data_IF_105719568299
#
_entry.id   IF_105719568299
#
_cell.length_a   1.000
_cell.length_b   1.000
_cell.length_c   1.000
_cell.angle_alpha   90.00
_cell.angle_beta   90.00
_cell.angle_gamma   90.00
#
_symmetry.space_group_name_H-M   'P 1'
#
loop_
_entity.id
_entity.type
_entity.pdbx_description
1 polymer ?
#
# COMPACT_ATOMS: atom_id res chain seq x y z
N UNK A 1 -9.11 30.07 5.20
CA UNK A 1 -9.07 29.94 7.16
C UNK A 1 -7.70 30.00 7.21
N UNK A 2 -7.43 31.39 7.77
CA UNK A 2 -5.92 31.69 7.89
C UNK A 2 -5.66 30.70 8.77
N UNK A 3 -4.24 31.02 8.98
CA UNK A 3 -3.05 30.27 10.14
C UNK A 3 -3.70 30.95 11.23
N UNK A 4 -3.49 32.23 11.73
CA UNK A 4 -4.21 32.76 12.97
C UNK A 4 -5.23 32.06 13.18
N UNK A 5 -6.24 31.56 12.43
CA UNK A 5 -7.42 31.37 13.08
C UNK A 5 -7.82 29.46 13.36
N UNK A 6 -6.75 29.28 12.43
CA UNK A 6 -6.72 27.60 12.70
C UNK A 6 -5.56 27.24 14.26
N UNK A 7 -4.58 28.40 14.73
CA UNK A 7 -3.93 28.31 15.67
C UNK A 7 -4.75 28.97 17.33
N UNK A 8 -5.82 30.01 17.31
CA UNK A 8 -6.63 30.53 17.62
C UNK A 8 -7.50 29.09 18.10
N UNK A 9 -8.14 28.56 17.17
CA UNK A 9 -8.97 27.73 17.66
C UNK A 9 -8.60 26.27 18.30
N UNK A 10 -6.96 25.68 17.73
CA UNK A 10 -6.28 24.89 18.34
C UNK A 10 -6.10 25.21 20.05
N UNK A 11 -5.57 26.52 20.59
CA UNK A 11 -5.28 27.72 21.57
C UNK A 11 -6.76 27.12 21.95
N UNK A 12 -7.99 27.43 21.74
CA UNK A 12 -9.08 27.34 22.83
C UNK A 12 -9.99 26.47 22.98
N UNK A 13 -9.50 25.30 21.97
CA UNK A 13 -9.92 23.94 22.31
C UNK A 13 -8.95 22.84 22.69
N UNK A 14 -8.17 22.91 23.20
CA UNK A 14 -6.99 21.69 23.85
C UNK A 14 -7.47 20.72 24.47
N UNK A 15 -8.78 21.00 25.31
CA UNK A 15 -9.50 20.31 25.78
C UNK A 15 -10.14 19.00 24.88
N UNK A 16 -10.35 18.67 23.55
CA UNK A 16 -10.72 18.28 22.90
C UNK A 16 -9.29 17.22 21.83
N UNK A 17 -8.52 18.52 21.35
CA UNK A 17 -7.72 18.24 20.53
C UNK A 17 -6.54 17.33 21.87
N UNK A 18 -6.32 17.68 22.69
CA UNK A 18 -4.99 16.81 23.68
C UNK A 18 -5.65 15.40 23.83
N UNK A 19 -7.07 15.32 24.22
CA UNK A 19 -7.03 13.75 24.47
C UNK A 19 -7.47 13.28 22.64
N UNK A 20 -7.79 13.86 21.86
CA UNK A 20 -7.79 13.24 20.55
C UNK A 20 -6.15 12.50 20.11
N UNK A 21 -5.33 13.46 20.67
CA UNK A 21 -4.00 13.09 20.64
C UNK A 21 -3.54 12.11 21.13
N UNK A 22 -3.70 12.06 22.56
CA UNK A 22 -3.85 10.62 23.12
C UNK A 22 -3.87 9.74 22.62
N UNK A 23 -5.44 9.31 22.78
CA UNK A 23 -5.59 8.33 21.78
C UNK A 23 -4.80 7.91 20.44
N UNK A 24 -4.40 9.41 19.81
CA UNK A 24 -3.76 8.28 18.60
C UNK A 24 -2.72 8.15 18.73
N UNK A 25 -1.65 8.60 20.16
CA UNK A 25 -0.84 8.13 20.20
C UNK A 25 -0.74 6.49 20.99
N UNK A 26 -1.76 6.40 21.91
CA UNK A 26 -2.01 5.16 22.24
C UNK A 26 -2.58 4.33 20.87
N UNK A 27 -3.32 4.59 19.95
CA UNK A 27 -3.41 3.97 18.70
C UNK A 27 -2.10 3.30 18.25
N UNK A 28 -1.27 4.25 17.75
CA UNK A 28 0.36 4.17 17.05
C UNK A 28 1.57 3.46 18.11
N UNK A 29 1.18 3.47 19.47
CA UNK A 29 1.84 2.47 20.45
C UNK A 29 1.28 0.91 20.31
N UNK A 30 -0.21 0.49 20.35
CA UNK A 30 -0.46 -0.47 20.28
C UNK A 30 -0.15 -0.98 18.77
N UNK A 31 -0.07 -0.12 17.52
CA UNK A 31 0.53 -1.14 16.44
C UNK A 31 1.70 -0.88 16.09
N UNK A 32 2.88 -0.54 17.34
CA UNK A 32 3.99 -0.46 17.24
C UNK A 32 4.26 -1.77 18.23
N UNK A 33 3.35 -2.21 19.41
CA UNK A 33 3.53 -3.53 20.25
C UNK A 33 2.94 -4.53 19.48
N UNK A 34 1.74 -4.75 18.55
CA UNK A 34 1.40 -5.62 18.06
C UNK A 34 1.52 -6.03 16.86
N UNK A 35 2.40 -5.12 16.07
CA UNK A 35 2.98 -5.59 14.42
C UNK A 35 4.13 -6.18 14.89
N UNK A 36 4.43 -7.10 14.43
CA UNK A 36 5.83 -7.47 14.76
C UNK A 36 6.80 -7.21 13.48
N UNK A 37 7.72 -7.04 14.09
CA UNK A 37 8.73 -7.20 12.57
C UNK A 37 8.70 -8.52 11.57
N UNK A 38 8.82 -8.72 10.38
CA UNK A 38 9.17 -9.37 9.54
C UNK A 38 10.58 -9.18 8.99
N UNK A 39 11.10 -10.81 9.05
CA UNK A 39 12.56 -10.68 8.71
C UNK A 39 12.33 -11.61 7.51
N UNK A 40 13.22 -11.24 6.88
CA UNK A 40 13.65 -12.17 5.43
C UNK A 40 14.57 -12.56 4.88
N UNK A 41 14.85 -13.49 4.52
CA UNK A 41 16.29 -14.45 4.21
C UNK A 41 15.54 -14.73 2.61
N UNK A 42 16.81 -14.29 1.81
CA UNK A 42 16.95 -14.66 0.34
C UNK A 42 18.06 -15.16 -0.47
N UNK A 43 17.84 -16.82 -0.86
CA UNK A 43 18.49 -17.32 -1.65
C UNK A 43 18.45 -16.89 -3.19
N UNK A 44 19.62 -16.68 -4.12
CA UNK A 44 19.52 -16.93 -5.44
C UNK A 44 19.90 -18.24 -6.26
N UNK A 45 19.65 -18.59 -6.30
CA UNK A 45 20.17 -19.87 -7.24
C UNK A 45 19.96 -19.87 -8.95
N UNK A 46 20.87 -20.76 -9.41
CA UNK A 46 20.57 -20.86 -11.46
C UNK A 46 19.93 -22.16 -11.75
N UNK A 47 20.00 -22.28 -12.56
CA UNK A 47 19.77 -23.45 -13.35
C UNK A 47 21.24 -23.63 -14.66
N UNK A 48 21.85 -24.53 -14.30
CA UNK A 48 22.99 -24.76 -15.26
C UNK A 48 22.72 -26.04 -16.27
N UNK A 49 23.06 -26.15 -17.47
CA UNK A 49 22.78 -27.29 -18.07
C UNK A 49 23.59 -28.64 -17.90
N UNK A 50 23.19 -29.62 -18.44
CA UNK A 50 23.83 -31.13 -17.89
C UNK A 50 25.28 -31.09 -18.48
N UNK A 51 26.19 -32.16 -18.19
CA UNK A 51 27.25 -32.16 -18.21
C UNK A 51 27.72 -32.18 -20.13
N UNK A 52 26.78 -33.49 -20.43
CA UNK A 52 26.15 -33.79 -22.02
C UNK A 52 26.34 -32.99 -22.78
N UNK A 53 25.63 -31.42 -22.21
CA UNK A 53 25.28 -30.63 -23.24
C UNK A 53 26.52 -29.05 -23.42
N UNK A 54 26.99 -29.64 -22.22
CA UNK A 54 28.57 -28.49 -22.08
C UNK A 54 29.87 -28.77 -22.81
N UNK A 55 29.63 -30.29 -23.21
CA UNK A 55 30.85 -30.50 -24.18
C UNK A 55 31.63 -29.64 -24.87
N UNK A 56 30.41 -28.92 -26.17
CA UNK A 56 30.91 -28.07 -26.98
C UNK A 56 31.06 -26.56 -26.34
N UNK A 57 31.47 -26.24 -24.91
CA UNK A 57 32.14 -25.07 -24.25
C UNK A 57 33.43 -25.66 -23.41
N UNK A 58 33.58 -26.86 -23.93
CA UNK A 58 35.21 -27.02 -22.92
C UNK A 58 34.07 -27.56 -21.55
N UNK A 59 33.17 -28.17 -21.19
CA UNK A 59 32.83 -28.40 -19.64
C UNK A 59 31.74 -27.20 -18.89
N UNK A 60 32.14 -26.22 -19.51
CA UNK A 60 31.48 -24.66 -18.74
C UNK A 60 30.03 -24.30 -18.78
N UNK A 61 29.58 -24.37 -17.62
CA UNK A 61 27.80 -24.62 -17.73
C UNK A 61 27.42 -23.22 -18.52
N UNK A 62 28.06 -22.01 -18.00
CA UNK A 62 28.02 -21.26 -18.03
C UNK A 62 28.15 -19.96 -19.47
N UNK A 63 28.62 -20.77 -20.31
CA UNK A 63 28.89 -20.68 -21.80
C UNK A 63 27.96 -21.46 -22.65
N UNK A 64 26.43 -22.07 -22.19
CA UNK A 64 25.77 -23.09 -22.50
C UNK A 64 24.12 -23.03 -22.18
N UNK A 65 24.12 -21.14 -21.83
CA UNK A 65 23.08 -21.33 -21.16
C UNK A 65 22.28 -21.08 -22.58
N UNK A 66 20.58 -21.50 -22.08
CA UNK A 66 19.49 -21.93 -23.28
C UNK A 66 18.37 -21.45 -22.75
N UNK A 67 17.10 -20.71 -23.58
CA UNK A 67 16.05 -20.11 -22.94
C UNK A 67 15.20 -21.20 -22.36
N UNK A 68 15.62 -22.43 -22.87
CA UNK A 68 14.76 -23.78 -22.06
C UNK A 68 14.86 -24.16 -20.73
N UNK A 69 16.30 -23.21 -20.09
CA UNK A 69 16.72 -23.53 -18.67
C UNK A 69 15.40 -22.05 -17.98
N UNK A 70 15.33 -21.39 -18.51
CA UNK A 70 14.37 -20.24 -17.75
C UNK A 70 13.31 -20.97 -17.81
N UNK A 71 12.66 -21.37 -18.80
CA UNK A 71 11.30 -22.25 -18.89
C UNK A 71 11.21 -23.28 -17.88
N UNK A 72 12.23 -23.65 -17.59
CA UNK A 72 12.95 -25.04 -16.45
C UNK A 72 12.33 -24.40 -15.51
N UNK A 73 12.98 -23.35 -15.46
CA UNK A 73 13.09 -22.59 -13.84
C UNK A 73 11.91 -21.46 -13.79
N UNK A 74 11.06 -21.22 -14.59
CA UNK A 74 9.76 -21.00 -14.46
C UNK A 74 8.57 -22.31 -13.59
N UNK A 75 8.61 -23.19 -14.30
CA UNK A 75 8.23 -24.50 -14.20
C UNK A 75 8.43 -24.98 -12.76
N UNK A 76 9.77 -24.95 -12.58
CA UNK A 76 10.31 -25.25 -10.81
C UNK A 76 9.57 -24.33 -9.97
N UNK A 77 9.18 -23.39 -9.96
CA UNK A 77 9.20 -22.38 -9.31
C UNK A 77 7.58 -22.10 -9.31
N UNK A 78 6.90 -22.64 -10.04
CA UNK A 78 4.84 -22.71 -9.78
C UNK A 78 5.33 -23.89 -9.09
N UNK A 79 5.94 -24.67 -9.50
CA UNK A 79 5.99 -26.29 -8.86
C UNK A 79 6.29 -26.15 -7.28
N UNK A 80 7.41 -24.93 -6.72
CA UNK A 80 7.63 -25.15 -5.66
C UNK A 80 6.35 -24.33 -4.43
N UNK A 81 5.95 -23.40 -5.22
CA UNK A 81 5.19 -22.49 -4.67
C UNK A 81 3.42 -23.36 -4.71
N UNK A 82 3.22 -24.77 -5.35
CA UNK A 82 1.91 -25.53 -5.01
C UNK A 82 1.46 -25.87 -4.01
N UNK A 83 0.15 -26.21 -3.22
CA UNK A 83 0.12 -26.55 -2.76
C UNK A 83 0.20 -27.97 -1.50
N UNK A 84 1.13 -28.90 -2.68
CA UNK A 84 1.76 -30.22 -2.54
C UNK A 84 2.89 -29.49 -1.69
N UNK A 85 3.87 -29.22 -2.33
CA UNK A 85 5.40 -28.31 -2.25
C UNK A 85 5.04 -27.35 -1.02
N UNK A 86 3.95 -26.88 -0.52
CA UNK A 86 3.94 -26.32 0.83
C UNK A 86 3.17 -27.27 1.56
N UNK A 87 3.20 -28.03 1.84
CA UNK A 87 2.48 -29.40 2.53
C UNK A 87 4.21 -29.99 3.54
N UNK A 88 4.80 -30.47 2.03
CA UNK A 88 5.88 -31.00 2.20
C UNK A 88 7.05 -30.04 2.61
N UNK A 89 7.04 -28.70 2.44
CA UNK A 89 7.99 -27.60 3.21
C UNK A 89 7.31 -27.54 4.85
N UNK A 90 6.74 -27.49 5.10
CA UNK A 90 6.06 -27.29 6.26
C UNK A 90 6.24 -28.68 7.05
N UNK A 91 6.24 -29.94 6.33
CA UNK A 91 6.44 -31.30 7.28
C UNK A 91 7.84 -31.06 7.60
N UNK A 92 8.62 -30.41 6.50
CA UNK A 92 10.22 -30.18 7.08
C UNK A 92 10.90 -29.06 7.99
N UNK A 93 9.52 -28.52 8.52
CA UNK A 93 9.84 -26.96 9.43
C UNK A 93 9.98 -26.10 9.36
N UNK A 94 10.07 -25.82 7.66
CA UNK A 94 10.03 -24.17 7.45
C UNK A 94 8.57 -23.56 7.62
N UNK A 95 9.39 -22.61 8.10
CA UNK A 95 8.03 -21.36 9.11
C UNK A 95 7.90 -20.20 8.00
N UNK A 96 6.16 -19.66 8.38
CA UNK A 96 6.52 -17.98 7.40
C UNK A 96 6.04 -18.65 6.04
N UNK A 97 5.94 -17.65 5.48
CA UNK A 97 5.51 -16.79 4.18
C UNK A 97 6.81 -17.33 3.26
N UNK A 98 6.88 -18.41 2.14
CA UNK A 98 7.54 -18.75 1.43
C UNK A 98 6.91 -18.44 -0.14
N UNK A 99 8.22 -17.79 -1.15
CA UNK A 99 7.78 -17.53 -2.94
C UNK A 99 9.04 -18.23 -3.73
N UNK A 100 9.17 -18.81 -3.97
CA UNK A 100 10.19 -18.97 -5.28
C UNK A 100 9.41 -18.28 -6.22
N UNK A 101 10.60 -17.82 -7.30
CA UNK A 101 10.18 -17.02 -8.17
C UNK A 101 11.61 -16.94 -9.01
N UNK A 102 11.41 -16.36 -10.48
CA UNK A 102 12.37 -16.04 -11.69
C UNK A 102 12.92 -14.52 -11.40
N UNK A 103 13.93 -14.37 -10.84
CA UNK A 103 14.72 -13.48 -10.24
C UNK A 103 14.53 -11.65 -10.92
N UNK A 104 13.95 -11.20 -10.72
CA UNK A 104 13.37 -10.08 -11.29
C UNK A 104 14.55 -9.58 -12.45
N UNK A 105 14.17 -8.82 -13.45
CA UNK A 105 15.26 -8.21 -14.46
C UNK A 105 16.20 -9.51 -14.92
N UNK A 106 16.26 -10.96 -14.03
CA UNK A 106 17.35 -11.50 -14.94
C UNK A 106 17.29 -11.95 -16.20
N UNK A 107 18.10 -11.57 -17.07
CA UNK A 107 18.99 -12.13 -18.39
C UNK A 107 18.89 -13.83 -18.53
N UNK A 108 18.62 -14.69 -17.48
CA UNK A 108 19.03 -16.00 -17.56
C UNK A 108 18.17 -16.63 -16.51
N UNK A 109 18.41 -18.37 -16.35
CA UNK A 109 17.61 -19.20 -15.63
C UNK A 109 17.75 -18.94 -13.98
N UNK A 110 18.14 -17.71 -13.30
CA UNK A 110 18.11 -17.30 -11.98
C UNK A 110 16.89 -17.50 -11.51
N UNK A 111 16.71 -17.71 -9.73
CA UNK A 111 15.64 -18.06 -9.18
C UNK A 111 15.90 -17.33 -8.07
N UNK A 112 14.77 -16.47 -7.11
CA UNK A 112 14.85 -16.18 -5.93
C UNK A 112 13.63 -17.34 -5.36
N UNK A 113 14.34 -17.39 -4.26
CA UNK A 113 13.69 -18.69 -3.01
C UNK A 113 14.21 -17.31 -1.65
N UNK A 114 12.45 -16.88 -1.67
CA UNK A 114 12.82 -16.54 -0.30
C UNK A 114 11.78 -16.83 0.31
N UNK A 115 11.61 -16.40 2.01
CA UNK A 115 11.56 -16.83 3.21
C UNK A 115 11.45 -15.65 3.93
N UNK A 116 9.81 -15.19 4.66
CA UNK A 116 9.49 -14.22 5.10
C UNK A 116 9.10 -14.59 6.43
N UNK A 117 9.00 -14.19 8.25
CA UNK A 117 9.02 -14.42 9.17
C UNK A 117 9.17 -13.89 10.57
N UNK A 118 8.49 -14.14 11.41
CA UNK A 118 8.62 -13.01 12.59
C UNK A 118 10.22 -13.45 13.43
N UNK A 119 10.73 -14.89 13.55
CA UNK A 119 11.89 -15.66 13.73
C UNK A 119 12.56 -15.07 12.83
N UNK A 120 14.09 -14.46 13.07
CA UNK A 120 15.36 -14.61 12.55
C UNK A 120 15.79 -15.80 11.97
N UNK A 121 16.39 -16.86 13.53
CA UNK A 121 16.63 -17.86 13.21
C UNK A 121 15.77 -18.75 12.33
N UNK A 122 14.73 -18.91 12.86
CA UNK A 122 13.76 -20.26 11.82
C UNK A 122 13.61 -19.60 10.44
N UNK A 123 13.68 -18.10 10.37
CA UNK A 123 13.67 -18.15 9.14
C UNK A 123 14.71 -17.91 7.97
N UNK A 124 16.19 -18.52 8.48
CA UNK A 124 16.96 -18.47 8.04
C UNK A 124 17.27 -19.91 8.29
N UNK A 125 16.86 -20.76 8.95
CA UNK A 125 16.65 -22.75 8.85
C UNK A 125 15.97 -22.66 8.00
N UNK A 126 14.52 -21.87 7.72
CA UNK A 126 13.86 -22.21 6.52
C UNK A 126 14.23 -22.26 5.27
N UNK A 127 15.01 -20.58 4.88
CA UNK A 127 15.08 -20.92 3.97
C UNK A 127 16.41 -21.82 3.05
N UNK A 128 17.19 -22.25 4.20
CA UNK A 128 17.90 -23.47 3.85
C UNK A 128 17.27 -24.51 3.39
N UNK A 129 16.38 -24.94 3.93
CA UNK A 129 15.61 -25.87 3.82
C UNK A 129 15.00 -25.84 2.70
N UNK A 130 13.98 -24.66 2.26
CA UNK A 130 13.90 -24.70 0.82
C UNK A 130 14.69 -24.52 -0.38
N UNK A 131 15.98 -23.99 -0.05
CA UNK A 131 16.56 -24.40 -1.19
C UNK A 131 17.22 -25.68 -1.50
N UNK A 132 17.59 -26.18 -0.25
CA UNK A 132 17.94 -27.89 -0.53
C UNK A 132 16.39 -28.89 -1.10
N UNK A 133 15.14 -28.22 -0.66
CA UNK A 133 13.93 -28.66 -1.36
C UNK A 133 13.83 -28.51 -2.55
N UNK A 134 14.40 -27.32 -3.11
CA UNK A 134 14.25 -26.84 -4.51
C UNK A 134 15.36 -27.69 -5.20
N UNK A 135 16.71 -28.05 -5.19
CA UNK A 135 17.17 -28.79 -5.69
C UNK A 135 16.84 -29.72 -5.94
N UNK A 136 16.59 -30.53 -4.71
CA UNK A 136 15.75 -32.03 -4.52
C UNK A 136 14.72 -32.10 -5.75
N UNK A 137 14.06 -31.03 -5.87
CA UNK A 137 12.57 -31.09 -6.58
C UNK A 137 12.82 -31.12 -7.94
N UNK A 138 14.01 -30.38 -8.40
CA UNK A 138 14.62 -30.63 -9.69
C UNK A 138 15.06 -32.01 -10.02
N UNK A 139 16.01 -32.29 -8.93
CA UNK A 139 16.68 -33.64 -8.97
C UNK A 139 14.95 -35.23 -9.64
N UNK A 140 14.03 -34.93 -8.57
CA UNK A 140 12.86 -35.95 -8.53
C UNK A 140 12.18 -35.47 -10.03
N UNK A 141 11.83 -34.59 -10.06
CA UNK A 141 11.54 -34.09 -12.08
C UNK A 141 11.83 -34.92 -12.94
N UNK A 142 13.62 -34.67 -13.16
CA UNK A 142 14.70 -35.52 -14.13
C UNK A 142 14.69 -36.44 -14.14
N UNK A 143 14.26 -37.43 -12.73
CA UNK A 143 14.25 -38.86 -12.52
C UNK A 143 12.80 -39.90 -13.51
N UNK A 144 12.01 -38.80 -12.69
CA UNK A 144 10.30 -38.89 -13.06
C UNK A 144 10.58 -39.52 -14.41
N UNK A 145 11.63 -38.16 -15.21
CA UNK A 145 11.81 -38.37 -17.00
C UNK A 145 12.35 -39.24 -17.28
N UNK A 146 12.99 -40.20 -16.61
CA UNK A 146 14.68 -40.84 -17.03
C UNK A 146 15.40 -40.42 -17.68
N UNK A 147 15.92 -39.29 -17.52
CA UNK A 147 16.93 -38.77 -17.64
C UNK A 147 18.01 -39.50 -17.35
N UNK A 148 19.07 -39.21 -18.11
CA UNK A 148 20.31 -40.16 -17.78
C UNK A 148 21.12 -39.35 -16.77
N UNK A 149 22.29 -39.72 -16.35
CA UNK A 149 22.92 -38.45 -14.70
C UNK A 149 23.63 -37.66 -15.88
N UNK A 150 24.58 -37.73 -16.82
CA UNK A 150 24.93 -36.99 -17.53
C UNK A 150 24.39 -36.21 -18.45
N UNK A 151 22.88 -36.33 -18.23
CA UNK A 151 22.45 -35.13 -19.08
C UNK A 151 21.24 -34.69 -18.58
N UNK A 152 21.21 -34.52 -17.00
CA UNK A 152 20.69 -33.47 -15.97
C UNK A 152 21.21 -32.58 -15.74
N UNK A 153 19.74 -31.88 -16.42
CA UNK A 153 20.58 -30.45 -15.52
C UNK A 153 20.92 -30.05 -14.28
N UNK A 154 21.51 -29.37 -13.92
CA UNK A 154 22.02 -28.79 -12.55
C UNK A 154 21.32 -27.47 -11.72
N UNK A 155 21.41 -27.53 -10.58
CA UNK A 155 20.88 -26.37 -9.66
C UNK A 155 22.65 -25.85 -9.07
N UNK A 156 22.55 -24.56 -9.19
CA UNK A 156 23.64 -24.07 -8.50
C UNK A 156 23.66 -22.91 -7.78
N UNK A 157 23.80 -22.69 -6.73
CA UNK A 157 23.69 -21.55 -5.30
C UNK A 157 24.65 -20.19 -5.85
N UNK A 158 24.22 -19.30 -6.25
CA UNK A 158 24.61 -17.89 -6.61
C UNK A 158 24.66 -17.31 -5.48
N UNK A 159 23.69 -17.00 -4.74
CA UNK A 159 23.70 -16.18 -3.17
C UNK A 159 23.15 -17.33 -2.61
N UNK A 160 23.93 -17.96 -1.30
CA UNK A 160 23.50 -18.73 -0.59
C UNK A 160 22.36 -17.97 0.49
N UNK A 161 21.75 -18.37 1.29
CA UNK A 161 20.80 -18.21 2.17
C UNK A 161 21.55 -17.23 2.66
N UNK A 162 20.70 -15.78 2.52
CA UNK A 162 21.10 -14.39 3.54
C UNK A 162 21.11 -14.53 5.25
N UNK A 163 21.70 -13.83 5.60
CA UNK A 163 21.55 -13.29 7.09
C UNK A 163 20.02 -12.45 7.09
N UNK A 164 18.98 -12.82 7.43
CA UNK A 164 17.70 -12.28 7.73
C UNK A 164 17.52 -10.81 8.01
N UNK A 165 17.29 -9.81 6.82
CA UNK A 165 17.20 -8.77 6.67
C UNK A 165 15.45 -8.47 7.32
N UNK A 166 15.31 -6.80 8.54
CA UNK A 166 13.97 -6.31 8.92
C UNK A 166 13.39 -5.77 7.88
N UNK A 167 12.26 -6.28 7.61
CA UNK A 167 11.32 -5.47 6.41
C UNK A 167 10.36 -4.95 7.26
N UNK A 168 11.08 -3.64 7.52
CA UNK A 168 10.09 -2.07 8.38
C UNK A 168 9.41 -1.56 7.52
N UNK A 169 9.15 -1.75 5.92
CA UNK A 169 8.52 -0.49 5.01
C UNK A 169 6.66 -0.68 5.37
N UNK A 170 6.42 -1.82 5.58
CA UNK A 170 5.19 -1.66 5.74
C UNK A 170 4.38 -1.94 7.31
N UNK A 171 5.58 -2.21 8.10
CA UNK A 171 5.41 -1.58 9.82
C UNK A 171 5.33 -0.57 9.71
N UNK A 172 6.14 0.29 9.15
CA UNK A 172 6.07 1.70 9.08
C UNK A 172 4.89 2.72 8.55
N UNK A 173 4.62 1.65 7.54
CA UNK A 173 3.60 2.25 7.08
C UNK A 173 1.88 2.35 7.54
N UNK A 174 2.03 0.96 8.26
CA UNK A 174 0.74 1.19 9.16
C UNK A 174 1.17 2.13 10.71
N UNK A 175 2.09 2.28 10.83
CA UNK A 175 2.41 3.47 12.28
C UNK A 175 2.22 4.54 11.33
N UNK A 176 2.32 5.17 10.19
CA UNK A 176 2.09 6.26 9.59
C UNK A 176 0.46 6.54 9.12
N UNK A 177 -0.09 5.64 8.59
CA UNK A 177 -1.59 5.57 8.64
C UNK A 177 -1.95 5.80 9.79
N UNK A 178 -1.64 5.18 10.89
CA UNK A 178 -2.24 5.14 12.06
C UNK A 178 -2.69 6.30 12.67
N UNK A 179 -1.20 7.16 12.79
CA UNK A 179 -0.71 8.37 13.28
C UNK A 179 -1.30 9.59 12.38
N UNK A 180 -1.45 9.36 11.14
CA UNK A 180 -1.82 9.97 9.93
C UNK A 180 -3.73 10.19 10.22
N UNK A 181 -4.19 9.65 9.99
CA UNK A 181 -5.60 8.82 9.96
C UNK A 181 -6.41 9.36 12.03
N UNK A 182 -5.50 9.30 13.00
CA UNK A 182 -5.73 9.89 14.15
C UNK A 182 -5.82 11.01 14.45
N UNK A 183 -4.23 11.63 13.90
CA UNK A 183 -4.66 13.56 13.88
C UNK A 183 -5.85 13.97 13.11
N UNK A 184 -6.00 13.47 11.56
CA UNK A 184 -6.92 14.37 10.75
C UNK A 184 -8.14 13.92 11.85
N UNK A 185 -8.73 12.93 12.34
CA UNK A 185 -9.63 12.72 13.15
C UNK A 185 -9.87 13.40 14.26
N UNK A 186 -8.98 13.78 14.94
CA UNK A 186 -8.66 14.94 16.21
C UNK A 186 -8.78 16.22 15.58
N UNK A 187 -8.17 16.67 14.45
CA UNK A 187 -8.78 17.92 14.26
C UNK A 187 -10.13 18.31 13.62
N UNK A 188 -10.67 16.97 12.71
CA UNK A 188 -11.47 16.88 12.44
C UNK A 188 -12.72 17.50 13.46
N UNK A 189 -12.55 16.69 14.73
CA UNK A 189 -13.22 16.95 15.98
C UNK A 189 -13.49 18.45 16.66
N UNK A 190 -12.05 18.75 16.58
CA UNK A 190 -11.94 19.71 17.38
C UNK A 190 -12.54 20.89 16.76
N UNK A 191 -12.40 20.90 15.24
CA UNK A 191 -12.95 21.83 14.41
C UNK A 191 -14.89 21.58 14.25
N UNK A 192 -15.73 20.22 14.46
CA UNK A 192 -16.69 20.60 14.32
C UNK A 192 -17.35 20.48 16.00
N UNK A 193 -16.76 20.15 17.04
CA UNK A 193 -17.22 21.17 18.42
C UNK A 193 -16.92 22.23 17.97
N UNK A 194 -16.59 23.12 17.05
CA UNK A 194 -15.89 24.88 17.30
C UNK A 194 -17.28 25.44 16.03
N UNK A 195 -17.70 24.99 15.38
CA UNK A 195 -18.49 25.01 14.38
C UNK A 195 -20.02 24.61 15.25
N UNK A 196 -20.26 23.77 15.89
CA UNK A 196 -21.35 23.77 16.30
C UNK A 196 -22.18 24.65 17.89
N UNK A 197 -20.52 25.08 18.32
CA UNK A 197 -20.99 26.11 19.10
C UNK A 197 -21.01 27.61 18.49
N UNK A 198 -20.55 28.08 17.78
CA UNK A 198 -20.73 28.84 17.18
C UNK A 198 -22.05 28.98 16.12
N UNK A 199 -22.91 27.77 15.95
CA UNK A 199 -24.29 28.43 15.61
C UNK A 199 -24.60 28.53 16.58
N UNK A 200 -24.56 27.61 18.22
CA UNK A 200 -25.66 27.75 19.33
C UNK A 200 -25.66 29.20 20.17
N UNK A 201 -24.12 29.87 19.51
CA UNK A 201 -23.93 31.16 20.16
C UNK A 201 -25.06 32.66 19.76
N UNK A 202 -25.12 32.21 18.22
CA UNK A 202 -26.16 33.26 17.18
C UNK A 202 -27.44 32.98 17.53
N UNK A 203 -28.43 33.19 18.59
CA UNK A 203 -29.58 32.90 18.73
C UNK A 203 -29.93 34.81 19.08
N UNK A 204 -30.79 35.23 17.64
CA UNK A 204 -30.28 36.42 17.97
C UNK A 204 -29.89 37.79 16.79
N UNK A 205 -30.59 37.48 15.21
CA UNK A 205 -30.50 38.39 14.23
C UNK A 205 -31.78 38.16 13.54
N UNK A 206 -32.87 37.76 14.52
CA UNK A 206 -34.39 37.94 14.27
C UNK A 206 -34.94 38.79 15.34
N UNK A 207 -34.73 40.04 15.44
CA UNK A 207 -35.91 40.69 16.07
C UNK A 207 -36.68 41.19 14.92
N UNK A 208 -37.96 41.04 14.63
CA UNK A 208 -38.98 41.79 14.14
C UNK A 208 -39.27 43.25 14.27
N UNK A 209 -38.85 44.07 14.02
CA UNK A 209 -39.41 45.57 14.01
C UNK A 209 -41.11 45.76 14.11
N UNK A 210 -41.76 46.03 15.55
CA UNK A 210 -42.87 46.54 15.54
C UNK A 210 -43.27 47.43 14.51
N UNK A 211 -44.58 47.01 13.82
CA UNK A 211 -45.12 47.99 12.96
C UNK A 211 -45.87 48.90 13.82
N UNK A 212 -45.74 50.23 14.23
CA UNK A 212 -46.41 51.28 14.91
C UNK A 212 -47.23 51.92 13.67
N UNK A 213 -48.31 51.97 13.69
CA UNK A 213 -49.49 52.79 12.79
C UNK A 213 -49.93 53.75 13.45
N UNK A 214 -50.06 54.93 13.16
CA UNK A 214 -50.88 56.27 13.16
C UNK A 214 -49.76 57.43 13.11
N UNK A 215 -50.42 58.38 12.16
CA UNK A 215 -52.03 58.48 11.32
C UNK A 215 -52.05 59.89 11.98
N UNK A 216 -51.60 60.96 10.80
CA UNK A 216 -52.71 62.28 10.73
C UNK A 216 -52.02 62.84 9.82
N UNK A 217 -53.69 63.40 9.26
CA UNK A 217 -54.11 64.31 8.01
C UNK A 217 -52.67 66.00 7.69
N UNK A 218 -52.49 65.80 6.65
CA UNK A 218 -52.22 66.99 5.62
C UNK A 218 -51.97 67.12 4.41
N UNK A 219 -52.64 67.20 3.36
CA UNK A 219 -52.74 67.40 1.94
C UNK A 219 -53.30 69.60 2.12
N UNK A 220 -52.63 69.77 0.77
CA UNK A 220 -51.95 69.67 0.03
C UNK A 220 -51.46 70.38 -0.84
N UNK A 221 -50.35 70.62 -1.74
CA UNK A 221 -50.53 70.81 -3.02
C UNK A 221 -49.62 71.13 -4.39
N UNK A 222 -49.65 71.40 -5.45
CA UNK A 222 -48.89 72.06 -6.81
C UNK A 222 -48.35 70.46 -7.35
N UNK A 223 -48.79 70.11 -8.59
CA UNK A 223 -48.38 70.84 -10.11
C UNK A 223 -47.19 70.26 -10.74
N UNK A 224 -47.08 68.96 -11.85
CA UNK A 224 -46.02 69.26 -12.86
C UNK A 224 -46.57 68.23 -13.64
N UNK A 225 -47.20 67.52 -14.25
CA UNK A 225 -46.83 67.63 -15.65
C UNK A 225 -45.48 67.28 -16.62
N UNK A 226 -45.68 66.06 -17.59
CA UNK A 226 -44.85 66.28 -17.83
C UNK A 226 -44.51 64.33 -18.83
N UNK A 227 -45.44 64.93 -19.80
CA UNK A 227 -45.69 63.31 -20.76
C UNK A 227 -44.65 62.99 -21.72
N UNK A 228 -44.92 62.02 -22.16
CA UNK A 228 -43.99 61.66 -23.16
C UNK A 228 -43.14 60.90 -23.95
N UNK A 229 -42.93 59.33 -24.41
CA UNK A 229 -41.91 58.89 -25.46
C UNK A 229 -42.12 56.91 -25.37
N UNK A 230 -42.77 56.60 -26.27
CA UNK A 230 -43.29 55.46 -26.90
C UNK A 230 -42.01 55.32 -27.91
N UNK A 231 -41.92 54.51 -27.70
CA UNK A 231 -41.46 53.13 -29.22
C UNK A 231 -39.90 53.41 -29.28
N UNK A 232 -38.82 52.02 -29.44
CA UNK A 232 -39.52 51.02 -30.40
C UNK A 232 -37.84 50.00 -30.35
N UNK A 233 -38.21 48.41 -30.22
CA UNK A 233 -37.67 47.84 -31.36
C UNK A 233 -36.48 47.13 -30.50
N UNK A 234 -36.02 45.93 -31.03
CA UNK A 234 -36.37 44.72 -31.81
C UNK A 234 -35.50 43.90 -32.09
N UNK A 235 -35.94 42.62 -31.44
CA UNK A 235 -35.10 41.38 -32.19
C UNK A 235 -33.66 41.20 -31.96
N UNK A 236 -33.08 39.78 -31.74
CA UNK A 236 -33.59 38.09 -32.56
C UNK A 236 -32.10 37.38 -31.63
N UNK A 237 -32.20 36.21 -31.96
CA UNK A 237 -32.16 35.11 -31.22
C UNK A 237 -31.76 34.26 -30.43
N UNK A 238 -31.89 33.14 -29.76
CA UNK A 238 -32.28 31.89 -30.68
C UNK A 238 -31.68 30.94 -30.45
N UNK A 239 -32.14 29.34 -30.70
CA UNK A 239 -31.32 27.96 -30.14
C UNK A 239 -31.53 26.97 -29.26
N UNK A 240 -32.79 26.37 -29.01
CA UNK A 240 -32.96 25.42 -28.13
C UNK A 240 -32.37 24.20 -28.65
N UNK A 241 -32.60 22.90 -28.47
CA UNK A 241 -31.84 22.26 -27.70
C UNK A 241 -30.71 21.09 -28.02
#
# INVERSE_FOLDING_TARGET
MDLAEIWRVMRRRWYVLLPGLLLTAALVAGVYVFVPVEYRSQSTVTLLNSKKATVAFDGNPFLSTQASLTGMADGLARNLNSDDSRADLKARGVTGEYEAKIADNAQGPFMWLSVTGTDPAAVLKSDQVFTAYAEKRLQEFQVQQSVTPEAMIRMATIVPPQKPEAQTKTRLQYLIMAGALGFVLSLVATFFVEARRRRSDNPGRHRPAPAESAGSDGAPDAAGSGASGSRTARAAAGASP
#
